data_IF_295408207793
#
_entry.id   IF_295408207793
#
_cell.length_a   1.000
_cell.length_b   1.000
_cell.length_c   1.000
_cell.angle_alpha   90.00
_cell.angle_beta   90.00
_cell.angle_gamma   90.00
#
_symmetry.space_group_name_H-M   'P 1'
#
loop_
_entity.id
_entity.type
_entity.pdbx_description
1 polymer ?
#
# COMPACT_ATOMS: atom_id res chain seq x y z
N UNK A 1 4.00 -16.45 2.44
CA UNK A 1 4.81 -15.88 2.00
C UNK A 1 5.07 -15.13 3.60
N UNK A 2 4.77 -14.98 4.66
CA UNK A 2 5.09 -14.23 6.22
C UNK A 2 5.60 -16.15 6.88
N UNK A 3 5.13 -17.20 6.70
CA UNK A 3 5.38 -18.20 7.55
C UNK A 3 6.63 -18.28 6.63
N UNK A 4 6.82 -18.85 5.76
CA UNK A 4 8.21 -18.69 4.55
C UNK A 4 9.29 -17.89 5.29
N UNK A 5 9.35 -16.65 5.33
CA UNK A 5 9.80 -16.13 6.10
C UNK A 5 9.86 -16.24 7.55
N UNK A 6 9.16 -16.58 8.46
CA UNK A 6 9.27 -16.89 9.68
C UNK A 6 10.76 -17.77 9.64
N UNK A 7 10.08 -19.07 8.46
CA UNK A 7 10.79 -20.21 8.75
C UNK A 7 12.00 -20.36 8.51
N UNK A 8 12.38 -19.24 7.27
CA UNK A 8 14.12 -18.76 7.07
C UNK A 8 14.33 -18.23 8.90
N UNK A 9 13.87 -17.71 9.25
CA UNK A 9 14.61 -17.44 10.80
C UNK A 9 14.59 -18.06 11.44
N UNK A 10 13.77 -18.87 11.51
CA UNK A 10 13.04 -20.31 13.03
C UNK A 10 12.62 -21.32 11.69
N UNK A 11 14.00 -21.92 11.86
CA UNK A 11 13.64 -23.03 10.78
C UNK A 11 12.40 -24.36 11.44
N UNK A 12 12.25 -24.33 12.77
CA UNK A 12 11.58 -25.51 13.45
C UNK A 12 10.25 -24.72 14.51
N UNK A 13 10.11 -23.52 14.20
CA UNK A 13 8.82 -22.89 14.05
C UNK A 13 7.68 -23.84 14.41
N UNK A 14 6.71 -24.07 15.50
CA UNK A 14 5.71 -24.83 15.06
C UNK A 14 4.47 -23.66 14.91
N UNK A 15 4.44 -24.28 13.01
CA UNK A 15 3.44 -23.19 13.08
C UNK A 15 1.50 -23.49 12.04
N UNK A 16 0.67 -22.91 12.41
CA UNK A 16 -0.47 -23.27 11.77
C UNK A 16 -1.24 -22.28 10.89
N UNK A 17 -2.20 -22.56 10.08
CA UNK A 17 -2.87 -21.55 9.22
C UNK A 17 -4.50 -21.68 9.68
N UNK A 18 -5.05 -20.68 9.88
CA UNK A 18 -6.53 -20.54 10.33
C UNK A 18 -7.29 -19.10 9.11
N UNK A 19 -7.51 -20.48 8.05
CA UNK A 19 -8.25 -19.09 7.01
C UNK A 19 -8.86 -20.19 5.75
N UNK A 20 -9.94 -19.57 5.58
CA UNK A 20 -10.66 -19.93 4.65
C UNK A 20 -10.37 -19.96 3.11
N UNK A 21 -9.47 -19.12 3.08
CA UNK A 21 -8.85 -19.00 1.26
C UNK A 21 -7.82 -20.40 1.02
N UNK A 22 -7.17 -20.62 2.31
CA UNK A 22 -6.53 -21.96 2.33
C UNK A 22 -7.17 -23.00 2.39
N UNK A 23 -8.35 -23.27 3.33
CA UNK A 23 -9.31 -23.55 3.46
C UNK A 23 -8.28 -24.66 4.81
N UNK A 24 -7.59 -24.23 5.83
CA UNK A 24 -7.10 -24.84 6.76
C UNK A 24 -7.45 -24.35 7.67
N UNK A 25 -8.04 -24.57 9.09
CA UNK A 25 -8.20 -24.06 10.10
C UNK A 25 -7.62 -24.61 11.23
N UNK A 26 -6.15 -24.58 11.36
CA UNK A 26 -5.03 -25.32 12.38
C UNK A 26 -5.35 -24.05 13.66
N UNK A 27 -5.31 -24.51 14.69
CA UNK A 27 -5.59 -23.55 16.18
C UNK A 27 -4.21 -24.30 17.09
N UNK A 28 -3.42 -25.49 16.75
CA UNK A 28 -3.42 -26.02 17.53
C UNK A 28 -1.47 -25.94 17.92
N UNK A 29 -1.16 -25.27 16.76
CA UNK A 29 0.28 -24.45 16.68
C UNK A 29 1.04 -23.61 17.27
N UNK A 30 1.84 -23.50 18.20
CA UNK A 30 2.62 -22.45 18.81
C UNK A 30 2.50 -21.41 18.19
N UNK A 31 2.43 -21.10 16.66
CA UNK A 31 2.27 -19.20 16.15
C UNK A 31 1.43 -19.95 14.76
N UNK A 32 0.11 -19.09 14.50
CA UNK A 32 -0.86 -18.94 13.88
C UNK A 32 -1.27 -18.07 13.03
N UNK A 33 -1.03 -17.83 12.11
CA UNK A 33 -1.32 -17.20 10.97
C UNK A 33 -3.02 -17.26 10.73
N UNK A 34 -3.52 -16.30 10.88
CA UNK A 34 -4.99 -16.27 11.04
C UNK A 34 -5.69 -14.87 10.35
N UNK A 35 -6.61 -15.06 8.77
CA UNK A 35 -7.20 -13.99 8.19
C UNK A 35 -8.11 -13.66 9.56
N UNK A 36 -8.31 -12.27 9.62
CA UNK A 36 -9.51 -11.83 10.80
C UNK A 36 -11.20 -12.15 10.22
N UNK A 37 -11.18 -12.63 9.02
CA UNK A 37 -12.46 -12.78 8.26
C UNK A 37 -13.30 -14.27 8.81
N UNK A 38 -11.80 -14.92 9.04
CA UNK A 38 -11.96 -16.70 9.37
C UNK A 38 -12.35 -16.98 10.77
N UNK A 39 -10.83 -16.41 11.74
CA UNK A 39 -10.90 -16.29 13.35
C UNK A 39 -11.65 -15.62 13.83
N UNK A 40 -12.42 -14.25 13.21
CA UNK A 40 -12.94 -13.55 14.12
C UNK A 40 -14.21 -14.55 15.06
N UNK A 41 -14.97 -15.34 14.49
CA UNK A 41 -16.12 -16.25 15.02
C UNK A 41 -16.01 -17.83 15.20
N UNK A 42 -14.27 -18.00 15.63
CA UNK A 42 -13.85 -19.28 15.94
C UNK A 42 -14.09 -19.48 17.13
N UNK A 43 -14.18 -20.82 17.86
CA UNK A 43 -13.91 -21.12 19.39
C UNK A 43 -12.27 -20.63 19.69
N UNK A 44 -11.85 -19.95 20.28
CA UNK A 44 -10.48 -19.54 20.32
C UNK A 44 -9.65 -20.60 21.32
N UNK A 45 -8.50 -21.01 21.47
CA UNK A 45 -7.94 -21.29 22.50
C UNK A 45 -6.90 -20.17 22.79
N UNK A 46 -5.94 -20.50 23.84
CA UNK A 46 -5.29 -19.94 24.29
C UNK A 46 -3.63 -19.28 23.92
N UNK A 47 -3.56 -17.73 24.06
CA UNK A 47 -2.74 -17.39 23.15
C UNK A 47 -2.26 -16.12 24.24
N UNK A 48 -0.94 -16.27 24.33
CA UNK A 48 -0.22 -14.67 24.95
C UNK A 48 -0.32 -13.56 24.03
N UNK A 49 0.28 -13.27 23.17
CA UNK A 49 0.07 -12.44 21.75
C UNK A 49 -0.63 -12.40 21.21
N UNK A 50 -1.39 -11.03 20.33
CA UNK A 50 -1.93 -11.42 19.40
C UNK A 50 -0.84 -10.26 18.42
N UNK A 51 -0.51 -10.34 17.42
CA UNK A 51 0.08 -9.43 16.51
C UNK A 51 -0.71 -9.43 15.56
N UNK A 52 -1.57 -8.32 15.06
CA UNK A 52 -2.31 -7.35 14.04
C UNK A 52 -1.54 -6.69 13.03
N UNK A 53 -1.57 -7.07 11.77
CA UNK A 53 -0.56 -6.36 11.17
C UNK A 53 -1.27 -5.81 10.21
N UNK A 54 -1.08 -4.94 9.47
CA UNK A 54 -2.15 -3.65 9.14
C UNK A 54 -2.92 -3.18 10.42
N UNK A 55 -2.30 -2.80 11.24
CA UNK A 55 -3.31 -2.91 12.65
C UNK A 55 -3.89 -0.79 12.36
N UNK A 56 -4.23 -0.35 11.19
CA UNK A 56 -4.78 0.61 10.93
C UNK A 56 -6.04 0.45 10.25
N UNK A 57 -6.20 -0.93 9.57
CA UNK A 57 -7.67 -1.24 9.31
C UNK A 57 -8.57 -1.43 10.52
N UNK A 58 -7.77 -1.94 11.35
CA UNK A 58 -9.20 -1.94 12.76
C UNK A 58 -9.61 -0.60 12.66
N UNK A 59 -11.24 -0.70 13.04
CA UNK A 59 -11.99 -0.15 13.58
C UNK A 59 -12.30 0.58 14.45
N UNK A 60 -12.26 1.65 15.19
CA UNK A 60 -12.46 2.31 16.11
C UNK A 60 -13.88 2.04 16.94
N UNK A 61 -14.86 1.11 16.15
CA UNK A 61 -16.57 0.93 17.08
C UNK A 61 -15.88 -0.39 17.74
N UNK A 62 -16.33 -0.61 19.05
CA UNK A 62 -16.28 -1.91 19.15
C UNK A 62 -17.30 -3.01 18.96
N UNK A 63 -17.58 -2.78 17.77
CA UNK A 63 -18.85 -3.98 16.77
C UNK A 63 -17.80 -4.56 15.66
N UNK A 64 -16.60 -4.51 15.60
CA UNK A 64 -15.69 -5.10 14.59
C UNK A 64 -15.31 -6.17 14.91
N UNK A 65 -14.89 -7.00 14.09
CA UNK A 65 -13.90 -8.19 13.90
C UNK A 65 -12.72 -8.43 14.23
N UNK A 66 -12.33 -7.15 14.79
CA UNK A 66 -11.28 -7.65 15.30
C UNK A 66 -11.22 -7.23 16.78
N UNK A 67 -12.06 -6.74 17.39
CA UNK A 67 -12.47 -6.10 18.79
C UNK A 67 -13.51 -7.48 19.20
N UNK A 68 -14.30 -8.05 18.74
CA UNK A 68 -14.62 -9.56 19.18
C UNK A 68 -13.65 -10.80 19.05
N UNK A 69 -12.83 -10.90 18.42
CA UNK A 69 -11.32 -11.92 17.91
C UNK A 69 -10.13 -10.84 20.09
N UNK A 70 -10.47 -10.18 19.80
CA UNK A 70 -9.63 -9.32 21.25
C UNK A 70 -10.41 -9.69 22.14
N UNK A 71 -12.10 -9.55 22.58
CA UNK A 71 -12.71 -10.03 23.22
C UNK A 71 -12.51 -11.30 23.85
N UNK A 72 -12.89 -12.11 22.71
CA UNK A 72 -12.65 -13.45 22.89
C UNK A 72 -11.39 -14.04 23.43
N UNK A 73 -10.36 -13.75 22.47
CA UNK A 73 -9.01 -14.29 23.12
C UNK A 73 -8.79 -13.61 24.50
N UNK A 74 -8.95 -12.14 25.41
CA UNK A 74 -9.00 -11.54 26.55
C UNK A 74 -9.81 -12.78 27.46
N UNK A 75 -10.99 -13.34 26.63
CA UNK A 75 -11.79 -14.00 28.09
C UNK A 75 -11.38 -15.22 28.51
N UNK A 76 -10.58 -16.09 27.52
CA UNK A 76 -9.84 -16.87 27.26
C UNK A 76 -8.40 -16.86 28.57
N UNK A 77 -7.50 -15.46 28.13
CA UNK A 77 -6.39 -15.04 28.90
C UNK A 77 -6.37 -13.62 28.92
N UNK A 78 -6.53 -12.92 29.93
CA UNK A 78 -6.64 -11.86 30.76
C UNK A 78 -5.57 -10.81 30.41
N UNK A 79 -4.45 -11.36 30.08
CA UNK A 79 -3.22 -10.97 30.28
C UNK A 79 -3.04 -11.08 28.72
N UNK A 80 -3.80 -11.11 28.15
CA UNK A 80 -2.93 -10.90 26.57
C UNK A 80 -2.69 -10.18 26.21
N UNK A 81 -1.42 -10.39 25.39
CA UNK A 81 -0.30 -9.09 24.82
C UNK A 81 -0.90 -8.63 23.32
N UNK A 82 -1.17 -7.39 22.59
CA UNK A 82 -1.61 -7.15 21.71
C UNK A 82 -0.60 -6.02 20.95
N UNK A 83 -0.07 -6.43 19.95
CA UNK A 83 0.90 -5.67 19.04
C UNK A 83 0.50 -5.37 17.90
N UNK A 84 0.34 -4.00 17.44
CA UNK A 84 0.17 -3.69 16.40
C UNK A 84 1.37 -3.31 15.17
N UNK A 85 1.39 -3.32 14.46
CA UNK A 85 1.87 -3.38 13.03
C UNK A 85 1.38 -2.23 12.14
N UNK A 86 1.92 -1.31 11.87
CA UNK A 86 1.73 -0.27 10.50
C UNK A 86 3.05 0.50 9.95
N UNK A 87 2.46 0.62 8.92
CA UNK A 87 3.36 2.10 8.60
C UNK A 87 2.67 3.40 8.83
N UNK A 88 1.67 3.46 8.96
CA UNK A 88 0.50 4.62 9.52
C UNK A 88 -0.34 4.44 10.65
N UNK A 89 0.54 4.81 11.71
CA UNK A 89 -0.49 4.69 12.75
C UNK A 89 -2.06 5.66 13.44
N UNK A 90 -2.37 6.15 12.09
CA UNK A 90 -3.92 6.86 11.48
C UNK A 90 -4.48 6.33 10.84
N UNK A 91 -5.74 6.93 10.90
CA UNK A 91 -6.91 6.91 9.82
C UNK A 91 -7.47 8.10 9.65
N UNK A 92 -7.85 8.36 8.59
CA UNK A 92 -8.27 9.72 7.98
C UNK A 92 -9.44 9.61 8.84
N UNK A 93 -11.01 8.91 8.80
CA UNK A 93 -12.12 8.85 9.64
C UNK A 93 -11.92 9.16 11.11
N UNK A 94 -10.37 8.72 12.02
CA UNK A 94 -10.84 8.34 13.37
C UNK A 94 -9.45 8.92 13.85
N UNK A 95 -8.90 9.60 13.25
CA UNK A 95 -7.60 9.84 13.51
C UNK A 95 -6.43 8.96 14.38
N UNK A 96 -5.46 9.42 15.20
CA UNK A 96 -4.48 8.04 15.68
C UNK A 96 -4.69 7.08 16.58
N UNK A 97 -4.21 6.06 15.98
CA UNK A 97 -4.78 4.45 16.36
C UNK A 97 -4.78 4.79 18.31
N UNK A 98 -3.96 5.41 18.71
CA UNK A 98 -3.86 5.14 20.26
C UNK A 98 -4.47 6.43 21.15
N UNK A 99 -5.44 7.29 20.29
CA UNK A 99 -6.21 8.66 20.78
C UNK A 99 -8.00 8.61 20.79
N UNK A 100 -8.36 7.16 20.21
CA UNK A 100 -9.49 6.92 20.67
C UNK A 100 -9.69 7.02 22.19
N UNK A 101 -11.34 7.06 22.34
CA UNK A 101 -11.89 7.04 23.16
C UNK A 101 -11.79 5.69 23.92
N UNK A 102 -11.58 4.13 23.31
CA UNK A 102 -11.64 3.16 23.73
C UNK A 102 -10.56 2.66 22.96
N UNK A 103 -9.37 3.09 23.41
CA UNK A 103 -8.29 2.51 22.19
C UNK A 103 -7.54 1.07 22.31
N UNK A 104 -7.72 0.40 21.28
CA UNK A 104 -7.31 -1.45 21.44
C UNK A 104 -5.16 -1.04 21.94
N UNK A 105 -4.98 0.19 21.20
CA UNK A 105 -3.03 0.32 21.68
C UNK A 105 -2.94 1.79 22.25
N UNK A 106 -2.58 1.73 23.31
CA UNK A 106 -2.09 2.24 24.58
C UNK A 106 -1.35 3.27 24.14
N UNK A 107 -0.17 2.99 23.24
CA UNK A 107 1.21 3.92 22.51
C UNK A 107 1.80 3.42 21.46
N UNK A 108 2.53 4.25 21.18
CA UNK A 108 3.25 3.95 19.63
C UNK A 108 4.91 3.20 21.06
N UNK A 109 5.07 2.20 20.54
CA UNK A 109 6.30 1.58 21.54
C UNK A 109 7.65 1.51 20.52
N UNK A 110 7.20 1.76 19.34
CA UNK A 110 8.83 1.87 18.03
C UNK A 110 8.20 2.57 17.12
N UNK A 111 8.93 3.19 16.61
CA UNK A 111 8.91 4.27 15.22
C UNK A 111 10.47 4.16 14.50
N UNK A 112 9.92 3.69 13.15
CA UNK A 112 11.46 3.65 12.52
C UNK A 112 11.38 4.80 11.56
N UNK A 113 12.40 5.85 11.19
CA UNK A 113 12.37 6.73 10.29
C UNK A 113 12.70 5.47 8.97
N UNK A 114 11.71 6.04 7.65
CA UNK A 114 12.10 5.79 6.67
C UNK A 114 13.59 6.48 5.91
N UNK A 115 13.85 7.68 6.21
CA UNK A 115 15.46 8.57 5.82
C UNK A 115 16.23 7.49 6.15
N UNK A 116 16.42 7.09 8.02
CA UNK A 116 16.83 5.99 8.23
C UNK A 116 17.25 4.95 8.32
N UNK A 117 16.11 4.21 7.27
CA UNK A 117 16.05 2.70 6.79
C UNK A 117 17.19 2.96 5.33
N UNK A 118 16.04 3.60 4.49
CA UNK A 118 17.26 4.26 3.11
C UNK A 118 18.94 4.82 3.69
N UNK A 119 19.18 5.21 4.48
CA UNK A 119 20.56 5.57 5.15
C UNK A 119 21.01 4.16 5.26
N UNK A 120 20.49 3.20 5.87
CA UNK A 120 21.42 1.63 6.37
C UNK A 120 21.23 1.07 5.25
N UNK A 121 20.08 1.51 4.29
CA UNK A 121 20.61 0.19 3.38
C UNK A 121 19.23 -1.39 3.01
N UNK A 122 18.53 -0.58 3.62
CA UNK A 122 17.41 -1.61 4.14
C UNK A 122 16.25 -0.99 3.03
N UNK A 123 16.04 0.08 2.82
CA UNK A 123 15.18 0.25 1.90
C UNK A 123 15.59 1.54 0.43
N UNK A 124 15.60 0.98 -0.68
CA UNK A 124 15.84 1.60 -2.07
C UNK A 124 15.04 3.71 -2.11
N UNK A 125 16.41 3.99 -2.06
CA UNK A 125 15.66 6.12 -2.37
C UNK A 125 14.78 6.00 -3.80
N UNK A 126 13.93 6.90 -3.49
CA UNK A 126 12.67 7.65 -4.44
C UNK A 126 13.12 8.56 -4.71
N UNK A 127 12.96 8.55 -6.26
CA UNK A 127 13.04 10.03 -7.01
C UNK A 127 11.93 10.35 -7.06
N UNK A 128 10.93 11.53 -7.06
CA UNK A 128 9.88 11.84 -6.77
C UNK A 128 9.05 12.45 -8.32
N UNK A 129 8.74 12.92 -9.21
CA UNK A 129 8.33 13.66 -10.28
C UNK A 129 6.75 14.01 -10.46
N UNK A 130 6.62 15.11 -10.22
CA UNK A 130 5.26 15.53 -10.39
C UNK A 130 4.42 15.16 -11.48
N UNK A 131 5.29 14.40 -12.82
CA UNK A 131 4.50 14.59 -14.16
C UNK A 131 4.59 15.53 -15.07
N UNK A 132 4.99 15.41 -16.44
CA UNK A 132 4.74 16.24 -17.66
C UNK A 132 3.27 16.92 -17.76
N UNK A 133 2.06 15.60 -16.97
CA UNK A 133 1.03 16.38 -17.62
C UNK A 133 0.01 16.35 -15.74
N UNK A 134 -0.16 17.82 -16.12
CA UNK A 134 -1.23 18.36 -14.79
C UNK A 134 -2.70 18.04 -14.91
N UNK A 135 -3.22 17.51 -13.97
CA UNK A 135 -4.49 16.93 -13.76
C UNK A 135 -4.83 17.70 -12.70
N UNK A 136 -5.68 18.57 -12.89
CA UNK A 136 -6.60 19.47 -11.76
C UNK A 136 -7.37 18.15 -11.05
N UNK A 137 -7.15 17.82 -9.79
CA UNK A 137 -8.14 17.21 -8.97
C UNK A 137 -8.80 18.34 -7.91
N UNK A 138 -8.82 19.67 -7.64
CA UNK A 138 -8.89 20.10 -6.80
C UNK A 138 -10.78 20.07 -6.58
N UNK A 139 -11.50 20.46 -7.54
CA UNK A 139 -12.95 20.35 -7.87
C UNK A 139 -13.02 18.67 -7.56
N UNK A 140 -12.22 17.76 -7.45
CA UNK A 140 -13.19 16.83 -7.50
C UNK A 140 -14.13 16.28 -6.33
N UNK A 141 -15.28 16.33 -6.11
CA UNK A 141 -15.88 15.71 -5.14
C UNK A 141 -15.38 14.49 -4.03
N UNK A 142 -15.36 14.52 -2.81
CA UNK A 142 -14.97 13.83 -2.00
C UNK A 142 -16.36 12.99 -1.29
N UNK A 143 -16.34 12.20 -0.33
CA UNK A 143 -17.05 10.85 -0.02
C UNK A 143 -16.25 10.28 0.83
N UNK A 144 -17.07 10.35 2.41
CA UNK A 144 -16.39 9.40 3.42
C UNK A 144 -14.67 9.86 3.26
N UNK A 145 -14.57 11.54 3.08
CA UNK A 145 -13.13 11.87 3.68
C UNK A 145 -12.14 11.51 2.09
N UNK A 146 -12.22 10.86 0.97
CA UNK A 146 -11.50 10.45 0.16
C UNK A 146 -12.18 11.07 -1.13
N UNK A 147 -11.51 11.02 -2.17
CA UNK A 147 -12.31 11.20 -3.36
C UNK A 147 -13.05 10.40 -3.81
N UNK A 148 -14.08 11.26 -4.80
CA UNK A 148 -15.04 10.06 -5.57
C UNK A 148 -14.81 9.34 -6.84
N UNK A 149 -14.28 8.09 -6.56
CA UNK A 149 -13.64 7.76 -8.06
C UNK A 149 -14.36 7.71 -9.21
N UNK A 150 -15.62 7.65 -9.74
CA UNK A 150 -15.94 7.85 -10.43
C UNK A 150 -15.68 9.23 -11.46
N UNK A 151 -15.56 10.25 -10.49
CA UNK A 151 -15.02 11.35 -10.68
C UNK A 151 -13.85 11.73 -11.46
N UNK A 152 -12.71 11.05 -10.59
CA UNK A 152 -11.37 11.24 -11.11
C UNK A 152 -10.99 10.03 -12.42
N UNK A 153 -11.92 8.74 -12.23
CA UNK A 153 -11.73 8.02 -13.45
C UNK A 153 -12.38 8.90 -14.90
N UNK A 154 -13.31 10.02 -14.80
CA UNK A 154 -13.62 10.15 -15.82
C UNK A 154 -12.53 11.59 -16.00
N UNK A 155 -11.98 12.06 -15.25
CA UNK A 155 -10.93 13.15 -15.10
C UNK A 155 -9.62 12.61 -16.07
N UNK A 156 -8.79 11.62 -15.54
CA UNK A 156 -7.89 10.41 -15.95
C UNK A 156 -8.51 10.13 -16.97
N UNK A 157 -9.38 9.36 -17.52
CA UNK A 157 -9.43 8.66 -18.40
C UNK A 157 -9.52 9.36 -19.98
N UNK A 158 -9.69 10.96 -19.69
CA UNK A 158 -9.69 12.02 -20.84
C UNK A 158 -8.20 12.26 -21.55
N UNK A 159 -7.03 11.93 -20.29
CA UNK A 159 -6.22 12.78 -20.60
C UNK A 159 -5.02 11.10 -20.83
N UNK A 160 -5.50 9.80 -20.25
CA UNK A 160 -4.67 8.89 -20.70
C UNK A 160 -3.96 8.76 -21.83
N UNK A 161 -4.03 9.73 -22.86
CA UNK A 161 -2.80 9.21 -24.23
C UNK A 161 -1.95 10.57 -23.59
N UNK A 162 -1.93 11.09 -23.21
CA UNK A 162 -1.03 12.64 -22.76
C UNK A 162 -0.01 11.86 -21.56
N UNK A 163 -0.72 11.02 -20.63
CA UNK A 163 -0.42 10.90 -19.54
C UNK A 163 0.86 9.35 -19.83
N UNK A 164 0.14 8.25 -21.26
CA UNK A 164 1.03 7.26 -20.98
C UNK A 164 2.12 7.98 -22.22
N UNK A 165 1.72 8.99 -23.05
CA UNK A 165 3.18 9.33 -23.77
C UNK A 165 4.37 9.75 -22.57
N UNK A 166 4.07 10.14 -22.02
CA UNK A 166 4.74 11.08 -20.38
C UNK A 166 5.79 10.36 -19.68
N UNK A 167 5.24 9.11 -19.59
CA UNK A 167 5.22 7.78 -18.67
C UNK A 167 5.99 7.04 -19.49
N UNK A 168 6.47 6.92 -20.93
CA UNK A 168 7.18 6.18 -21.60
C UNK A 168 8.13 6.76 -21.66
N UNK A 169 8.38 8.19 -21.93
CA UNK A 169 9.36 9.22 -22.28
C UNK A 169 10.36 9.17 -20.85
N UNK A 170 9.25 9.47 -19.84
CA UNK A 170 10.44 9.11 -18.59
C UNK A 170 10.83 7.85 -18.17
N UNK A 171 9.88 6.61 -17.85
CA UNK A 171 10.27 5.40 -17.56
C UNK A 171 11.51 5.00 -18.91
N UNK A 172 11.94 5.60 -19.89
CA UNK A 172 12.73 4.98 -20.67
C UNK A 172 14.04 3.92 -20.60
N UNK A 173 14.29 4.54 -19.24
CA UNK A 173 15.42 4.30 -18.61
C UNK A 173 15.42 2.93 -17.37
N UNK A 174 14.03 2.73 -17.22
CA UNK A 174 13.46 1.97 -16.04
C UNK A 174 12.60 0.44 -16.58
N UNK A 175 13.41 -0.59 -15.93
CA UNK A 175 12.94 -1.72 -16.41
C UNK A 175 11.81 -2.33 -15.82
N UNK A 176 10.76 -1.96 -15.03
CA UNK A 176 9.53 -2.68 -14.34
C UNK A 176 9.15 -1.56 -13.66
N UNK A 177 8.14 -1.39 -14.27
CA UNK A 177 7.00 -0.76 -13.96
C UNK A 177 5.53 -1.06 -13.33
N UNK A 178 5.10 -0.54 -12.22
CA UNK A 178 4.00 -0.41 -11.31
C UNK A 178 3.46 0.75 -11.38
N UNK A 179 1.75 0.21 -12.22
CA UNK A 179 1.06 1.34 -12.58
C UNK A 179 -0.08 1.56 -11.83
N UNK A 180 -0.84 2.57 -11.23
CA UNK A 180 -1.78 2.05 -10.40
C UNK A 180 -2.83 3.47 -10.72
N UNK A 181 -4.37 2.47 -10.97
CA UNK A 181 -5.37 3.80 -11.53
C UNK A 181 -6.56 3.44 -10.68
N UNK A 182 -7.46 4.24 -11.37
CA UNK A 182 -8.65 4.80 -10.30
C UNK A 182 -9.45 3.66 -10.44
N UNK A 183 -9.44 2.99 -12.06
CA UNK A 183 -10.60 1.56 -11.81
C UNK A 183 -10.26 0.50 -13.09
N UNK A 184 -11.30 -0.22 -12.98
CA UNK A 184 -10.73 -1.21 -13.82
C UNK A 184 -10.66 -0.70 -15.33
N UNK A 185 -11.66 0.15 -16.13
CA UNK A 185 -11.81 0.21 -17.03
C UNK A 185 -10.51 1.60 -17.68
N UNK A 186 -10.65 2.39 -16.14
CA UNK A 186 -9.54 3.01 -16.58
C UNK A 186 -7.93 2.72 -16.76
N UNK A 187 -7.46 1.24 -16.10
CA UNK A 187 -6.70 0.18 -16.14
C UNK A 187 -6.37 -0.14 -17.10
N UNK A 188 -7.50 -0.93 -18.01
CA UNK A 188 -7.53 -1.39 -19.62
C UNK A 188 -7.25 -0.06 -20.62
N UNK A 189 -7.83 0.75 -20.36
CA UNK A 189 -7.36 2.02 -21.50
C UNK A 189 -5.60 2.44 -21.10
N UNK A 190 -5.32 2.54 -20.05
CA UNK A 190 -3.94 2.31 -19.99
C UNK A 190 -3.06 1.52 -20.67
N UNK A 191 -3.83 0.13 -20.21
CA UNK A 191 -2.83 -1.30 -20.76
C UNK A 191 -2.90 -0.71 -21.70
N UNK A 192 -4.09 -0.75 -22.63
CA UNK A 192 -3.86 -0.25 -24.27
C UNK A 192 -3.28 0.17 -24.94
N UNK A 193 -3.18 1.60 -24.70
CA UNK A 193 -2.59 3.00 -24.67
C UNK A 193 -0.91 2.48 -24.40
N UNK A 194 -0.27 2.24 -23.42
CA UNK A 194 0.85 1.33 -23.18
C UNK A 194 1.37 0.24 -24.31
N UNK A 195 0.86 -0.64 -24.94
CA UNK A 195 0.97 -1.59 -25.78
C UNK A 195 0.77 -0.95 -27.40
N UNK A 196 0.30 0.23 -27.70
CA UNK A 196 0.35 0.92 -28.49
C UNK A 196 1.51 1.53 -28.79
N UNK A 197 2.29 1.76 -27.22
CA UNK A 197 3.74 2.43 -28.04
C UNK A 197 4.68 1.52 -27.32
N UNK A 198 4.65 0.09 -28.07
CA UNK A 198 5.36 -1.17 -27.79
C UNK A 198 6.03 -1.54 -26.40
N UNK A 199 5.41 -1.05 -24.98
CA UNK A 199 5.47 -1.15 -24.24
C UNK A 199 4.96 -2.96 -23.38
N UNK A 200 5.75 -3.53 -23.46
CA UNK A 200 5.23 -5.51 -22.71
C UNK A 200 4.18 -5.08 -21.58
N UNK A 201 3.24 -5.24 -21.46
CA UNK A 201 2.53 -4.84 -20.55
C UNK A 201 0.85 -5.32 -20.19
N UNK A 202 1.01 -5.89 -18.70
CA UNK A 202 -0.59 -6.83 -18.45
C UNK A 202 -1.02 -5.97 -17.65
N UNK A 203 -2.91 -5.71 -17.66
CA UNK A 203 -3.47 -5.39 -16.67
C UNK A 203 -3.61 -6.57 -15.29
N UNK A 204 -3.50 -5.95 -14.11
CA UNK A 204 -4.25 -7.19 -12.82
C UNK A 204 -4.95 -6.55 -11.89
N UNK A 205 -6.27 -7.02 -12.07
CA UNK A 205 -7.07 -5.99 -11.10
C UNK A 205 -8.22 -7.77 -10.73
N UNK A 206 -9.43 -7.45 -9.45
CA UNK A 206 -9.84 -8.29 -8.72
C UNK A 206 -10.48 -9.43 -9.94
N UNK A 207 -10.62 -9.23 -10.86
CA UNK A 207 -11.71 -9.99 -12.05
C UNK A 207 -10.53 -11.00 -13.16
N UNK A 208 -9.44 -10.52 -12.72
CA UNK A 208 -8.14 -11.12 -13.37
C UNK A 208 -8.27 -12.50 -12.70
N UNK A 209 -8.07 -13.78 -13.43
CA UNK A 209 -7.76 -15.07 -13.72
C UNK A 209 -5.93 -15.52 -13.56
N UNK A 210 -5.72 -14.87 -13.72
CA UNK A 210 -3.76 -14.92 -14.36
C UNK A 210 -3.16 -14.60 -13.77
N UNK A 211 -2.59 -15.73 -12.69
CA UNK A 211 -1.80 -15.25 -11.50
C UNK A 211 -0.35 -15.82 -12.43
N UNK A 212 0.01 -16.28 -13.62
CA UNK A 212 1.03 -16.12 -14.28
C UNK A 212 1.40 -14.92 -14.44
N UNK A 213 0.60 -13.70 -14.79
CA UNK A 213 1.10 -12.49 -15.05
C UNK A 213 1.95 -11.48 -13.37
N UNK A 214 1.99 -12.45 -12.45
CA UNK A 214 2.31 -11.85 -10.93
C UNK A 214 3.94 -12.63 -11.59
N UNK A 215 4.07 -13.69 -11.62
CA UNK A 215 5.11 -14.55 -11.77
C UNK A 215 6.25 -13.98 -12.94
N UNK A 216 5.66 -13.37 -14.42
CA UNK A 216 6.08 -12.86 -15.09
C UNK A 216 6.50 -11.52 -15.09
N UNK A 217 6.02 -10.67 -13.96
CA UNK A 217 6.30 -9.68 -13.66
C UNK A 217 7.73 -9.55 -12.98
N UNK A 218 7.54 -10.76 -11.51
CA UNK A 218 8.72 -10.50 -11.13
C UNK A 218 9.82 -10.94 -11.33
N UNK A 219 9.84 -11.94 -12.34
CA UNK A 219 10.88 -12.11 -13.35
C UNK A 219 11.54 -11.99 -13.98
N UNK A 220 10.95 -10.16 -14.42
CA UNK A 220 11.00 -9.57 -15.31
C UNK A 220 10.76 -10.03 -16.98
N UNK A 221 9.79 -11.30 -17.24
CA UNK A 221 9.42 -11.51 -18.53
C UNK A 221 7.95 -9.88 -18.91
N UNK A 222 7.39 -9.28 -17.96
CA UNK A 222 6.90 -8.23 -18.17
C UNK A 222 7.17 -7.14 -17.87
N UNK A 223 7.47 -5.75 -18.48
CA UNK A 223 7.78 -4.84 -18.34
C UNK A 223 7.05 -3.78 -17.46
N UNK A 224 5.57 -3.96 -17.51
CA UNK A 224 4.56 -3.32 -16.99
C UNK A 224 3.21 -4.12 -16.37
N UNK A 225 3.19 -3.53 -15.05
CA UNK A 225 2.02 -4.20 -14.52
C UNK A 225 1.43 -3.28 -14.06
N UNK A 226 -0.11 -2.89 -14.71
CA UNK A 226 -0.86 -2.07 -14.21
C UNK A 226 -2.38 -2.58 -13.49
N UNK A 227 -2.28 -1.07 -12.70
CA UNK A 227 -3.06 -2.45 -11.47
C UNK A 227 -4.34 -1.48 -11.15
N UNK A 228 -5.48 -1.95 -10.40
CA UNK A 228 -6.24 -0.86 -9.72
C UNK A 228 -6.25 -1.95 -8.04
N UNK A 229 -5.78 -1.02 -7.17
CA UNK A 229 -6.21 -1.54 -5.52
C UNK A 229 -5.36 -2.93 -5.09
N UNK A 230 -5.06 -3.65 -5.83
CA UNK A 230 -4.90 -5.05 -5.66
C UNK A 230 -3.64 -5.42 -5.24
N UNK A 231 -2.27 -4.55 -5.49
CA UNK A 231 -1.33 -4.92 -5.37
C UNK A 231 -0.95 -4.01 -4.25
N UNK A 232 -1.31 -3.15 -3.20
CA UNK A 232 -1.50 -2.18 -2.19
C UNK A 232 -0.81 -3.27 -1.05
N UNK A 233 -1.46 -4.26 -1.07
CA UNK A 233 -1.29 -5.19 0.49
C UNK A 233 -0.82 -6.56 -0.49
N UNK A 234 0.32 -7.36 0.52
CA UNK A 234 0.50 -8.79 0.31
C UNK A 234 1.72 -9.09 -0.75
N UNK A 235 1.61 -8.19 -2.05
CA UNK A 235 2.25 -8.28 -3.25
C UNK A 235 3.66 -8.01 -2.76
N UNK A 236 4.85 -8.60 -3.53
CA UNK A 236 6.27 -8.33 -3.23
C UNK A 236 7.31 -8.11 -4.56
N UNK A 237 7.24 -7.00 -5.25
CA UNK A 237 8.29 -7.03 -6.20
C UNK A 237 9.46 -6.12 -6.11
N UNK A 238 10.68 -6.75 -5.43
CA UNK A 238 11.48 -5.97 -5.83
C UNK A 238 12.21 -5.26 -6.64
N UNK A 239 12.23 -5.94 -7.65
CA UNK A 239 12.59 -5.79 -9.22
C UNK A 239 11.65 -3.98 -9.88
N UNK A 240 10.18 -4.11 -9.16
CA UNK A 240 10.05 -2.28 -9.87
C UNK A 240 10.69 -1.40 -9.40
N UNK A 241 11.22 -1.29 -10.24
CA UNK A 241 12.04 0.30 -10.08
C UNK A 241 11.29 1.72 -10.77
N UNK A 242 9.96 1.54 -10.85
CA UNK A 242 9.17 2.97 -11.00
C UNK A 242 8.08 2.43 -10.76
N UNK A 243 7.28 3.64 -10.11
CA UNK A 243 5.63 3.72 -9.46
C UNK A 243 4.86 5.11 -10.25
N UNK A 244 3.69 4.87 -10.59
CA UNK A 244 2.80 5.71 -11.44
C UNK A 244 1.54 5.91 -10.55
N UNK A 245 1.72 6.51 -10.08
CA UNK A 245 0.22 7.30 -9.52
C UNK A 245 -0.44 8.06 -10.95
N UNK A 246 -1.64 7.29 -11.44
CA UNK A 246 -2.50 7.66 -11.83
C UNK A 246 -4.04 7.82 -11.35
N UNK A 247 -4.09 7.80 -9.88
CA UNK A 247 -4.94 8.09 -9.05
C UNK A 247 -4.81 9.50 -7.90
N UNK A 248 -5.42 10.11 -7.75
CA UNK A 248 -5.55 10.90 -6.22
C UNK A 248 -6.17 10.11 -5.11
N UNK A 249 -5.96 10.25 -3.99
CA UNK A 249 -5.47 9.43 -2.41
C UNK A 249 -5.91 10.97 -1.64
N UNK A 250 -6.85 11.02 -0.92
CA UNK A 250 -6.69 11.49 0.89
C UNK A 250 -5.34 10.60 1.65
N UNK A 251 -6.03 9.28 1.26
CA UNK A 251 -5.00 8.12 2.06
C UNK A 251 -3.76 8.41 2.27
N UNK A 252 -3.23 9.12 3.32
CA UNK A 252 -1.40 8.54 3.44
C UNK A 252 -1.16 7.30 3.52
N UNK A 253 -2.16 6.31 4.05
CA UNK A 253 -1.89 4.67 4.38
C UNK A 253 -1.66 4.10 2.90
N UNK A 254 -3.12 4.51 2.12
CA UNK A 254 -2.85 4.31 0.76
C UNK A 254 -1.53 4.83 0.46
N UNK A 255 -1.48 5.91 0.14
CA UNK A 255 0.15 6.77 -1.08
C UNK A 255 1.30 5.91 -0.34
N UNK A 256 1.75 5.98 1.03
CA UNK A 256 3.01 5.06 1.71
C UNK A 256 3.18 3.64 1.10
N UNK A 257 1.61 2.91 1.22
CA UNK A 257 1.59 1.47 0.96
C UNK A 257 2.02 0.69 -0.62
N UNK A 258 1.41 2.19 -1.61
CA UNK A 258 1.56 1.94 -3.24
C UNK A 258 3.21 2.25 -3.23
N UNK A 259 3.56 3.73 -2.67
CA UNK A 259 5.21 4.04 -2.85
C UNK A 259 5.76 2.75 -2.48
N UNK A 260 5.93 2.40 -0.91
CA UNK A 260 6.42 1.21 -0.30
C UNK A 260 7.11 0.31 -1.62
N UNK A 261 5.98 -0.34 -2.40
CA UNK A 261 6.42 -1.41 -3.09
C UNK A 261 7.43 -1.32 -4.01
N UNK A 262 7.82 -0.06 -4.75
CA UNK A 262 9.28 -0.09 -5.11
C UNK A 262 10.32 0.48 -4.54
N UNK A 263 10.10 0.39 -3.26
CA UNK A 263 11.42 0.76 -2.17
C UNK A 263 12.13 -0.29 -1.63
N UNK A 264 11.89 -1.39 -2.10
CA UNK A 264 12.61 -2.50 -1.71
C UNK A 264 13.55 -2.99 -2.79
N UNK A 265 14.78 -3.34 -1.97
CA UNK A 265 16.43 -3.77 -2.42
C UNK A 265 15.84 -4.90 -3.54
N UNK A 266 16.93 -4.47 -4.61
CA UNK A 266 16.94 -5.08 -6.13
C UNK A 266 18.78 -5.31 -6.16
N UNK A 267 19.60 -5.54 -6.71
CA UNK A 267 20.56 -5.95 -6.76
C UNK A 267 20.93 -5.11 -8.25
N UNK A 268 20.11 -4.73 -8.76
CA UNK A 268 19.65 -4.25 -10.45
C UNK A 268 19.05 -2.51 -10.45
N UNK A 269 18.96 -2.12 -8.62
CA UNK A 269 18.13 -0.79 -8.55
C UNK A 269 18.79 -0.35 -7.84
N UNK A 270 18.96 1.20 -8.30
CA UNK A 270 19.54 2.25 -7.29
C UNK A 270 18.98 2.64 -6.78
N UNK A 271 17.75 3.82 -7.58
CA UNK A 271 16.75 4.10 -6.77
C UNK A 271 15.18 3.37 -7.83
N UNK A 272 14.54 3.60 -7.23
CA UNK A 272 12.88 3.98 -7.64
C UNK A 272 12.68 5.43 -8.25
N UNK A 273 12.01 5.52 -9.01
CA UNK A 273 11.26 6.78 -10.07
C UNK A 273 9.59 7.08 -9.56
N UNK A 274 8.96 7.83 -8.93
CA UNK A 274 7.59 7.95 -8.50
C UNK A 274 7.20 9.43 -9.65
N UNK A 275 6.14 8.61 -10.18
CA UNK A 275 5.56 9.23 -11.45
C UNK A 275 4.39 10.00 -10.99
N UNK A 276 3.70 11.12 -10.14
CA UNK A 276 2.72 11.07 -9.63
C UNK A 276 1.37 12.26 -10.40
N UNK A 277 0.74 11.48 -11.24
CA UNK A 277 0.27 12.35 -11.96
C UNK A 277 -0.99 13.07 -10.91
N UNK A 278 -1.31 12.49 -9.81
CA UNK A 278 -2.30 12.86 -8.51
C UNK A 278 -2.44 13.53 -7.94
N UNK A 279 -1.08 14.31 -7.52
CA UNK A 279 -0.62 15.48 -7.00
C UNK A 279 -0.69 14.86 -5.13
N UNK A 280 -0.43 13.77 -5.20
CA UNK A 280 -0.29 12.89 -3.90
C UNK A 280 1.16 12.96 -2.95
N UNK A 281 2.22 13.48 -3.86
CA UNK A 281 3.40 13.96 -3.24
C UNK A 281 3.83 15.50 -2.67
N UNK A 282 2.55 16.55 -3.56
CA UNK A 282 2.37 17.53 -3.03
C UNK A 282 1.22 17.87 -1.74
N UNK A 283 0.36 16.69 -1.78
CA UNK A 283 -0.77 16.30 -0.90
C UNK A 283 0.21 15.62 0.47
N UNK A 284 0.92 15.08 0.49
CA UNK A 284 1.49 14.22 1.42
C UNK A 284 2.55 14.29 1.98
N UNK A 285 3.75 14.79 0.91
CA UNK A 285 5.22 14.83 1.24
C UNK A 285 5.75 13.51 0.79
N UNK A 286 6.92 13.94 0.44
CA UNK A 286 8.00 13.04 -0.49
C UNK A 286 8.21 11.67 0.56
N UNK A 287 7.95 10.65 -0.07
CA UNK A 287 7.81 9.30 1.09
C UNK A 287 9.03 9.34 2.24
N UNK A 288 9.74 9.77 2.05
CA UNK A 288 11.00 9.85 3.19
C UNK A 288 10.79 10.82 4.06
N UNK A 289 9.58 11.90 3.66
CA UNK A 289 9.63 12.58 4.58
C UNK A 289 7.79 13.24 5.14
N UNK A 290 7.11 11.54 4.86
CA UNK A 290 5.93 11.81 5.11
C UNK A 290 5.16 12.44 6.13
N UNK A 291 4.25 13.63 6.37
CA UNK A 291 3.68 14.33 7.25
C UNK A 291 2.32 13.60 7.47
N UNK A 292 1.57 12.82 8.17
CA UNK A 292 0.24 12.46 8.58
C UNK A 292 -0.02 13.80 9.39
N UNK A 293 -1.19 14.27 9.05
CA UNK A 293 -2.10 15.59 9.32
C UNK A 293 -2.97 14.54 10.24
N UNK A 294 -3.24 15.36 10.90
CA UNK A 294 -4.43 14.89 12.06
C UNK A 294 -5.69 15.55 11.79
N UNK A 295 -6.92 14.87 12.25
CA UNK A 295 -7.97 15.14 11.78
C UNK A 295 -8.58 17.33 12.30
N UNK A 296 -8.69 17.60 11.52
CA UNK A 296 -8.66 19.16 12.23
C UNK A 296 -7.46 19.97 11.60
N UNK A 297 -6.59 19.61 11.58
CA UNK A 297 -5.26 20.43 11.13
C UNK A 297 -5.38 20.89 9.61
N UNK A 298 -5.17 22.02 9.49
CA UNK A 298 -5.79 23.06 8.01
C UNK A 298 -5.30 22.00 6.69
N UNK A 299 -6.05 21.78 5.51
CA UNK A 299 -5.49 21.43 4.21
C UNK A 299 -4.47 22.39 3.50
N UNK A 300 -3.87 22.55 4.29
CA UNK A 300 -2.10 23.25 4.16
C UNK A 300 -1.55 22.30 3.26
N UNK A 301 -0.80 22.55 2.00
CA UNK A 301 0.24 21.09 1.40
C UNK A 301 1.30 21.43 2.35
N UNK A 302 1.70 19.62 1.93
CA UNK A 302 3.23 19.59 2.99
C UNK A 302 4.11 20.29 1.94
N UNK A 303 5.53 20.91 2.92
CA UNK A 303 6.39 21.59 2.64
C UNK A 303 7.27 20.95 1.37
N UNK A 304 6.79 20.95 0.42
CA UNK A 304 7.42 20.30 -0.92
C UNK A 304 7.89 20.99 -2.13
N UNK A 305 8.86 21.44 -2.30
CA UNK A 305 9.15 22.31 -3.93
C UNK A 305 9.18 20.99 -5.15
N UNK A 306 8.36 21.66 -6.20
CA UNK A 306 8.31 21.53 -7.23
C UNK A 306 9.62 21.82 -8.43
N UNK A 307 10.58 21.41 -9.09
CA UNK A 307 11.76 21.86 -9.61
C UNK A 307 10.97 22.51 -11.13
N UNK A 308 10.79 23.97 -11.58
CA UNK A 308 10.28 23.61 -12.81
C UNK A 308 10.82 23.68 -13.86
N UNK A 309 12.28 22.85 -13.49
CA UNK A 309 13.01 22.93 -15.30
C UNK A 309 13.14 20.78 -15.37
N UNK A 310 12.72 20.51 -14.27
CA UNK A 310 13.00 19.00 -14.23
C UNK A 310 11.76 17.83 -13.61
N UNK A 311 10.65 19.03 -13.00
CA UNK A 311 9.50 18.40 -12.55
C UNK A 311 9.76 17.71 -11.01
N UNK A 312 11.04 17.37 -10.65
CA UNK A 312 11.60 16.37 -9.40
C UNK A 312 10.58 17.64 -7.94
N UNK A 313 10.05 16.74 -7.30
CA UNK A 313 9.99 16.97 -6.23
C UNK A 313 10.56 16.96 -4.87
N UNK A 314 10.99 18.02 -4.01
CA UNK A 314 12.33 17.99 -2.86
C UNK A 314 11.25 18.44 -2.01
#
# INVERSE_FOLDING_TARGET
QNEAELKNLLPNADTGFYSAGLNQKTQDAQIVFAGIQSIANAKIQHYEILIIDECHLVAPNEAGQYHQLINNLKNVNPNLKILGLTATPYRLDSGYLTQWETPIFERVVYKIDVKLLIKRGFLCPVVSNGGGVKVDVSKVKHKGGEFLDSALESLYMSKTPEIVADIVKQGADRKAWLIFCVSIEHAEQVTAELISHGVNTACYHSQSDNEYILDDFTHGRLKCLVNVNILTTGSNFPIADMCVLIRATESTALYVQIVGRVMRLHPNKKNALLLDYGGNVMRHGCIDDVTVKAKGEGTGEAPSKQCPSCDTIL
#
